data_IF_690771110896
#
_entry.id   IF_690771110896
#
_cell.length_a   1.000
_cell.length_b   1.000
_cell.length_c   1.000
_cell.angle_alpha   90.00
_cell.angle_beta   90.00
_cell.angle_gamma   90.00
#
_symmetry.space_group_name_H-M   'P 1'
#
loop_
_entity.id
_entity.type
_entity.pdbx_description
1 polymer ?
#
# COMPACT_ATOMS: atom_id res chain seq x y z
N UNK A 1 11.50 0.47 4.76
CA UNK A 1 10.69 0.92 3.12
C UNK A 1 9.62 0.51 2.68
N UNK A 2 8.89 0.23 3.02
CA UNK A 2 7.46 -0.79 1.68
C UNK A 2 7.33 -0.28 0.57
N UNK A 3 7.40 -0.80 -0.37
CA UNK A 3 7.45 -0.54 -1.84
C UNK A 3 5.82 -0.94 -2.20
N UNK A 4 5.59 0.00 -3.49
CA UNK A 4 4.52 0.04 -3.65
C UNK A 4 4.61 0.23 -5.24
N UNK A 5 3.61 -0.42 -6.43
CA UNK A 5 3.39 0.60 -7.27
C UNK A 5 2.48 1.62 -7.72
N UNK A 6 2.69 2.58 -8.32
CA UNK A 6 1.66 3.46 -8.75
C UNK A 6 1.87 3.89 -10.06
N UNK A 7 0.89 3.54 -11.04
CA UNK A 7 0.73 3.94 -12.23
C UNK A 7 0.02 5.70 -12.82
N UNK A 8 1.11 6.39 -13.43
CA UNK A 8 0.77 7.70 -13.35
C UNK A 8 0.31 8.07 -15.07
N UNK A 9 -0.88 8.24 -14.88
CA UNK A 9 -1.23 8.71 -16.20
C UNK A 9 -1.32 10.06 -17.01
N UNK A 10 -0.15 10.48 -17.74
CA UNK A 10 -0.36 11.66 -18.44
C UNK A 10 1.23 12.00 -18.80
N UNK A 11 1.47 13.17 -19.41
CA UNK A 11 2.99 13.70 -19.65
C UNK A 11 4.09 14.05 -18.65
N UNK A 12 3.00 14.48 -17.59
CA UNK A 12 3.77 15.33 -16.41
C UNK A 12 3.52 14.31 -14.83
N UNK A 13 4.66 13.16 -14.84
CA UNK A 13 4.21 12.40 -13.81
C UNK A 13 4.88 13.02 -12.52
N UNK A 14 5.88 13.74 -12.57
CA UNK A 14 6.17 14.32 -11.29
C UNK A 14 4.92 15.33 -10.71
N UNK A 15 4.43 15.67 -11.77
CA UNK A 15 3.42 16.85 -11.36
C UNK A 15 1.78 16.58 -10.52
N UNK A 16 1.93 15.06 -11.13
CA UNK A 16 0.68 14.13 -10.48
C UNK A 16 0.72 13.54 -8.77
N UNK A 17 2.59 13.73 -9.56
CA UNK A 17 2.64 12.61 -7.74
C UNK A 17 2.67 13.60 -6.93
N UNK A 18 3.38 14.66 -6.93
CA UNK A 18 3.71 16.14 -6.41
C UNK A 18 2.85 16.24 -4.86
N UNK A 19 1.09 16.34 -5.54
CA UNK A 19 0.52 16.63 -4.00
C UNK A 19 0.09 15.45 -2.69
N UNK A 20 0.96 14.42 -3.17
CA UNK A 20 0.99 13.22 -2.28
C UNK A 20 2.68 12.83 -2.21
N UNK A 21 3.45 14.08 -2.06
CA UNK A 21 4.55 13.92 -1.11
C UNK A 21 4.57 13.95 0.35
N UNK A 22 5.57 12.92 1.44
CA UNK A 22 5.13 13.18 2.40
C UNK A 22 6.22 14.37 2.92
N UNK A 23 6.11 15.25 3.99
CA UNK A 23 6.38 16.43 3.62
C UNK A 23 7.81 16.24 4.98
N UNK A 24 7.93 15.22 6.01
CA UNK A 24 8.88 14.68 6.79
C UNK A 24 9.86 14.40 6.43
N UNK A 25 9.73 13.15 5.03
CA UNK A 25 10.86 12.59 4.29
C UNK A 25 11.11 13.63 3.40
N UNK A 26 10.83 14.23 2.51
CA UNK A 26 11.38 15.03 1.31
C UNK A 26 11.56 16.30 1.51
N UNK A 27 11.35 16.84 2.91
CA UNK A 27 11.57 18.32 3.58
C UNK A 27 10.45 19.72 2.70
N UNK A 28 9.99 18.97 1.66
CA UNK A 28 9.40 20.58 0.41
C UNK A 28 8.39 20.84 0.96
N UNK A 29 8.50 22.25 1.39
CA UNK A 29 7.96 23.41 1.94
C UNK A 29 6.57 23.75 0.73
N UNK A 30 5.58 23.38 0.11
CA UNK A 30 5.16 23.36 -0.72
C UNK A 30 3.27 23.78 -0.56
N UNK A 31 2.50 24.04 -1.39
CA UNK A 31 1.41 25.03 -1.52
C UNK A 31 0.57 23.27 -0.76
N UNK A 32 0.79 22.18 -0.63
CA UNK A 32 -0.07 20.95 -0.30
C UNK A 32 0.31 21.11 1.32
N UNK A 33 1.46 21.49 2.21
CA UNK A 33 1.85 21.61 3.06
C UNK A 33 0.97 22.51 4.19
N UNK A 34 0.24 22.24 5.19
CA UNK A 34 -0.71 22.37 6.07
C UNK A 34 -0.09 22.54 7.09
N UNK A 35 -0.45 23.51 8.01
CA UNK A 35 0.04 23.58 9.43
C UNK A 35 -1.20 23.47 10.38
N UNK A 36 -1.61 22.08 10.55
CA UNK A 36 -2.45 21.78 11.58
C UNK A 36 -2.51 21.89 13.15
N UNK A 37 -3.50 22.36 14.05
CA UNK A 37 -3.67 22.51 15.06
C UNK A 37 -3.79 20.90 15.52
N UNK A 38 -3.01 20.54 16.49
CA UNK A 38 -3.00 19.24 17.09
C UNK A 38 -3.05 19.38 18.49
N UNK A 39 -3.08 20.29 19.19
CA UNK A 39 -3.88 20.33 20.83
C UNK A 39 -4.65 19.43 21.06
N UNK A 40 -5.71 19.51 20.58
CA UNK A 40 -6.59 18.30 21.23
C UNK A 40 -6.35 16.80 21.28
N UNK A 41 -5.95 16.65 20.29
CA UNK A 41 -5.16 15.55 20.24
C UNK A 41 -3.96 14.91 21.44
N UNK A 42 -3.51 15.79 21.16
CA UNK A 42 -2.15 15.53 22.50
C UNK A 42 -2.90 15.89 24.04
N UNK A 43 -4.03 16.25 24.07
CA UNK A 43 -4.40 16.76 25.49
C UNK A 43 -5.44 15.50 25.61
N UNK A 44 -6.01 14.59 24.95
CA UNK A 44 -6.76 13.52 24.69
C UNK A 44 -5.46 12.39 25.67
N UNK A 45 -4.46 12.23 24.98
CA UNK A 45 -3.32 11.30 25.07
C UNK A 45 -2.49 11.91 26.78
N UNK A 46 -1.99 12.41 26.82
CA UNK A 46 -2.09 12.96 27.67
C UNK A 46 -3.20 12.98 29.15
N UNK A 47 -4.12 12.97 28.92
CA UNK A 47 -5.68 12.48 30.11
C UNK A 47 -5.19 11.18 30.09
N UNK A 48 -5.07 10.19 29.78
CA UNK A 48 -5.11 9.07 29.30
C UNK A 48 -3.90 8.10 30.14
N UNK A 49 -2.78 8.93 30.65
CA UNK A 49 -1.45 8.68 31.08
C UNK A 49 -1.70 8.39 32.09
N UNK A 50 -1.16 6.68 32.85
CA UNK A 50 -1.70 6.60 34.07
C UNK A 50 -0.57 7.59 34.79
N UNK A 51 0.17 7.81 34.68
CA UNK A 51 1.62 8.99 35.59
C UNK A 51 0.93 10.32 35.27
N UNK A 52 0.37 10.97 35.70
CA UNK A 52 0.67 12.15 36.11
C UNK A 52 1.65 13.36 36.22
N UNK A 53 3.07 13.14 37.06
CA UNK A 53 3.99 13.38 37.60
C UNK A 53 4.34 14.34 36.56
N UNK A 54 4.51 14.38 35.19
CA UNK A 54 4.19 15.53 33.82
C UNK A 54 3.64 16.43 33.69
N UNK A 55 4.15 17.61 33.95
CA UNK A 55 3.11 18.90 32.99
C UNK A 55 2.68 18.70 31.80
N UNK A 56 1.47 19.14 31.37
CA UNK A 56 1.44 19.45 29.73
C UNK A 56 2.42 19.72 28.50
N UNK A 57 3.39 20.86 29.10
CA UNK A 57 4.16 20.96 28.45
C UNK A 57 5.52 20.33 28.21
N UNK A 58 5.76 19.49 29.58
CA UNK A 58 6.49 18.38 29.24
C UNK A 58 6.06 17.09 28.87
N UNK A 59 5.11 16.70 28.86
CA UNK A 59 4.14 15.99 27.73
C UNK A 59 4.94 16.33 26.17
N UNK A 60 4.20 17.09 26.11
CA UNK A 60 4.56 17.25 24.91
C UNK A 60 5.26 17.83 24.44
N UNK A 61 6.39 18.26 24.71
CA UNK A 61 8.07 17.81 24.65
C UNK A 61 8.84 16.67 24.25
N UNK A 62 8.15 16.08 24.83
CA UNK A 62 8.86 14.70 25.09
C UNK A 62 8.35 13.56 24.28
N UNK A 63 6.86 14.31 23.77
CA UNK A 63 5.92 12.89 22.98
C UNK A 63 6.38 13.80 21.19
N UNK A 64 6.80 14.53 21.18
CA UNK A 64 7.30 15.22 19.89
C UNK A 64 9.00 15.66 19.64
N UNK A 65 9.46 15.96 18.53
CA UNK A 65 10.70 16.55 18.30
C UNK A 65 10.32 18.26 18.13
N UNK A 66 9.28 18.60 18.47
CA UNK A 66 8.99 20.36 18.19
C UNK A 66 9.71 21.28 19.06
N UNK A 67 10.01 22.06 18.71
CA UNK A 67 10.63 23.28 19.29
C UNK A 67 9.17 24.42 19.93
N UNK A 68 9.83 24.72 21.31
CA UNK A 68 8.80 25.30 21.31
C UNK A 68 9.08 26.77 20.64
N UNK A 69 7.51 27.47 20.65
CA UNK A 69 8.00 29.55 20.13
C UNK A 69 7.26 29.84 21.33
N UNK A 70 7.94 31.05 21.99
CA UNK A 70 7.86 32.01 22.89
C UNK A 70 6.36 33.01 22.51
N UNK A 71 5.61 32.94 23.55
CA UNK A 71 4.10 33.79 23.42
C UNK A 71 4.54 35.67 22.65
N UNK A 72 4.14 36.12 21.83
CA UNK A 72 4.59 36.79 20.53
C UNK A 72 5.19 37.01 19.95
N UNK A 73 6.35 35.62 19.48
CA UNK A 73 7.01 35.21 18.57
C UNK A 73 6.50 34.03 17.36
N UNK A 74 7.30 34.45 15.93
CA UNK A 74 6.86 33.63 14.83
C UNK A 74 7.71 32.62 15.27
N UNK A 75 7.17 31.26 14.48
CA UNK A 75 8.00 30.47 14.16
C UNK A 75 9.12 30.60 13.24
N UNK A 76 9.73 30.24 13.13
CA UNK A 76 10.93 29.64 12.22
C UNK A 76 10.59 28.45 11.55
N UNK A 77 9.55 28.24 10.37
CA UNK A 77 9.49 27.09 9.64
C UNK A 77 10.34 26.83 8.83
N UNK A 78 11.50 27.62 8.47
CA UNK A 78 12.46 27.20 8.15
C UNK A 78 13.88 26.05 7.99
N UNK A 79 13.94 26.47 10.03
CA UNK A 79 14.75 25.59 10.30
C UNK A 79 14.40 24.79 11.78
N UNK A 80 14.06 25.90 13.22
CA UNK A 80 14.01 24.98 14.18
C UNK A 80 12.04 24.79 14.23
N UNK A 81 11.62 24.92 13.16
CA UNK A 81 10.13 24.53 13.78
C UNK A 81 9.23 24.29 12.63
N UNK A 82 10.33 23.78 11.67
CA UNK A 82 10.15 23.30 10.12
C UNK A 82 8.90 22.11 10.37
N UNK A 83 9.11 21.20 11.03
CA UNK A 83 8.13 20.38 10.84
C UNK A 83 7.19 20.20 11.88
N UNK A 84 7.30 21.35 12.79
CA UNK A 84 5.88 21.79 14.04
C UNK A 84 6.59 22.22 15.28
N UNK A 85 6.03 22.98 15.76
CA UNK A 85 5.99 23.83 16.89
C UNK A 85 5.36 23.51 18.51
N UNK A 86 5.76 23.72 19.50
CA UNK A 86 4.56 23.99 21.07
C UNK A 86 4.66 25.91 20.52
N UNK A 87 3.28 26.12 20.69
CA UNK A 87 3.15 27.49 21.06
C UNK A 87 2.66 27.70 22.50
N UNK A 88 3.63 28.91 23.42
CA UNK A 88 3.29 29.39 24.28
C UNK A 88 1.88 30.36 24.45
N UNK A 89 1.34 30.84 25.08
CA UNK A 89 0.72 32.21 25.41
C UNK A 89 1.32 32.60 26.33
N UNK A 90 0.81 33.55 27.18
CA UNK A 90 1.60 34.64 27.90
C UNK A 90 1.51 34.10 29.71
N UNK A 91 0.94 32.81 29.69
CA UNK A 91 1.32 32.47 31.57
C UNK A 91 2.04 31.12 31.14
N UNK A 92 2.95 31.21 29.85
CA UNK A 92 3.88 29.99 29.62
C UNK A 92 3.48 29.03 29.59
N UNK A 93 1.92 28.49 29.66
CA UNK A 93 1.51 27.64 29.08
C UNK A 93 1.63 27.20 27.09
N UNK A 94 0.92 25.74 27.22
CA UNK A 94 0.87 25.75 26.15
C UNK A 94 -0.86 25.81 25.06
N UNK A 95 -0.88 27.10 24.49
CA UNK A 95 -1.68 27.55 23.80
C UNK A 95 -1.88 26.75 22.16
N UNK A 96 -0.71 26.24 21.64
CA UNK A 96 -1.15 25.21 20.64
C UNK A 96 -0.10 24.27 20.35
N UNK A 97 -0.22 22.86 20.08
CA UNK A 97 0.88 22.03 19.51
C UNK A 97 0.64 22.18 18.00
N UNK A 98 1.53 23.19 16.92
CA UNK A 98 1.09 22.92 15.38
C UNK A 98 2.22 21.90 14.95
N UNK A 99 1.33 20.61 14.07
CA UNK A 99 1.85 20.21 13.52
C UNK A 99 2.29 20.32 11.74
N UNK A 100 3.25 19.97 10.92
CA UNK A 100 3.44 20.69 9.63
C UNK A 100 3.51 19.37 9.44
N UNK A 101 1.73 19.14 8.19
CA UNK A 101 2.64 17.72 7.43
C UNK A 101 1.32 18.30 6.22
N UNK A 102 2.10 17.11 5.06
CA UNK A 102 0.79 17.32 4.04
C UNK A 102 -0.44 16.10 4.55
N UNK A 103 -1.51 16.71 4.67
CA UNK A 103 -2.71 15.25 5.08
C UNK A 103 -2.78 14.81 3.75
N UNK A 104 -2.64 14.82 2.30
CA UNK A 104 -2.51 13.78 1.50
C UNK A 104 -1.19 12.64 1.13
N UNK A 105 -0.75 12.91 2.19
CA UNK A 105 0.75 12.28 1.99
C UNK A 105 0.87 10.59 1.71
N UNK A 106 1.01 10.18 0.48
CA UNK A 106 1.27 8.72 -0.14
C UNK A 106 2.49 8.65 -0.33
N UNK A 107 3.55 8.50 -0.20
CA UNK A 107 4.96 8.36 -0.66
C UNK A 107 5.88 9.25 -0.14
N UNK A 108 7.13 8.81 0.40
CA UNK A 108 8.01 9.57 0.79
C UNK A 108 9.57 9.48 0.01
N UNK A 109 9.42 8.81 -1.04
CA UNK A 109 10.52 8.49 -2.17
C UNK A 109 9.62 8.06 -3.53
N UNK A 110 10.11 8.16 -4.73
CA UNK A 110 9.53 7.29 -6.29
C UNK A 110 10.75 7.44 -6.97
N UNK A 111 10.77 6.31 -7.77
CA UNK A 111 11.79 6.04 -8.90
C UNK A 111 10.75 5.25 -10.09
N UNK A 112 11.24 5.90 -11.34
CA UNK A 112 10.36 5.11 -12.30
C UNK A 112 10.42 3.32 -12.69
N UNK A 113 10.13 2.23 -12.66
CA UNK A 113 9.82 1.32 -12.97
C UNK A 113 10.60 0.77 -11.07
N UNK A 114 11.57 0.75 -10.61
CA UNK A 114 12.45 0.81 -9.44
C UNK A 114 12.52 -1.15 -9.64
N UNK A 115 11.87 -1.17 -8.36
CA UNK A 115 11.46 -2.87 -8.53
C UNK A 115 11.01 -3.69 -9.49
N UNK A 116 9.79 -2.90 -10.60
CA UNK A 116 8.89 -3.42 -11.18
C UNK A 116 9.75 -2.78 -12.56
N UNK A 117 10.82 -2.86 -12.84
CA UNK A 117 11.56 -2.01 -14.31
C UNK A 117 10.56 -2.94 -15.14
N UNK A 118 10.28 -2.82 -16.54
CA UNK A 118 10.47 -3.29 -17.74
C UNK A 118 9.06 -3.73 -17.85
N UNK A 119 7.97 -2.80 -16.73
CA UNK A 119 6.86 -3.10 -16.46
C UNK A 119 5.66 -3.86 -17.71
N UNK A 120 5.96 -2.91 -18.99
CA UNK A 120 5.52 -2.76 -19.81
C UNK A 120 5.97 -3.11 -21.43
N UNK A 121 5.19 -4.63 -21.74
CA UNK A 121 5.65 -5.33 -22.58
C UNK A 121 5.02 -4.25 -24.15
N UNK A 122 5.69 -4.00 -24.98
CA UNK A 122 5.82 -3.31 -26.22
C UNK A 122 5.17 -4.04 -27.11
N UNK A 123 4.32 -3.67 -28.56
CA UNK A 123 3.97 -4.29 -29.51
C UNK A 123 5.34 -4.60 -30.49
N UNK A 124 6.47 -3.39 -30.30
CA UNK A 124 7.41 -4.02 -30.79
C UNK A 124 8.54 -4.69 -30.38
N UNK A 125 8.69 -5.73 -29.39
CA UNK A 125 9.07 -6.77 -28.80
C UNK A 125 9.74 -6.48 -27.26
N UNK A 126 9.73 -5.11 -27.32
CA UNK A 126 10.68 -4.11 -26.03
C UNK A 126 9.59 -4.65 -24.81
N UNK A 127 10.57 -3.91 -23.86
CA UNK A 127 9.89 -2.95 -22.78
C UNK A 127 10.10 -2.14 -22.55
N UNK A 128 9.32 -1.21 -21.28
CA UNK A 128 9.59 -0.21 -21.09
C UNK A 128 8.84 0.40 -19.33
N UNK A 129 8.82 0.94 -19.11
CA UNK A 129 8.16 1.43 -17.45
C UNK A 129 7.54 2.69 -18.26
N UNK A 130 7.76 2.99 -18.91
CA UNK A 130 6.56 4.32 -19.61
C UNK A 130 6.56 4.60 -20.93
N UNK A 131 5.59 3.99 -21.67
CA UNK A 131 4.86 4.18 -22.90
C UNK A 131 3.52 4.66 -23.04
N UNK A 132 3.59 4.94 -24.53
CA UNK A 132 1.74 5.91 -24.93
C UNK A 132 1.39 4.54 -24.83
N UNK A 133 -0.02 4.22 -24.31
CA UNK A 133 -1.22 3.06 -23.89
C UNK A 133 -1.17 2.44 -25.67
N UNK A 134 -1.10 3.13 -27.04
CA UNK A 134 -1.00 2.53 -28.48
C UNK A 134 0.19 1.63 -28.44
N UNK A 135 1.39 1.76 -27.87
CA UNK A 135 2.23 0.95 -28.47
C UNK A 135 2.48 -0.12 -27.22
N UNK A 136 1.40 -0.45 -25.52
CA UNK A 136 1.68 -1.29 -25.12
C UNK A 136 0.76 -2.61 -25.51
N UNK A 137 1.16 -3.63 -25.43
CA UNK A 137 0.55 -4.94 -26.08
C UNK A 137 -0.26 -5.62 -24.69
N UNK A 138 -1.16 -5.20 -24.63
CA UNK A 138 -2.03 -5.40 -23.41
C UNK A 138 -2.49 -6.56 -23.51
N UNK A 139 -3.01 -7.03 -24.74
CA UNK A 139 -3.75 -8.35 -25.40
C UNK A 139 -2.08 -9.54 -25.13
N UNK A 140 -0.71 -9.08 -25.45
CA UNK A 140 0.37 -9.97 -25.00
C UNK A 140 0.63 -9.95 -23.66
N UNK A 141 0.36 -9.42 -22.70
CA UNK A 141 0.60 -9.54 -21.28
C UNK A 141 -0.59 -10.32 -20.82
N UNK A 142 -1.88 -9.90 -21.09
CA UNK A 142 -3.14 -10.66 -20.14
C UNK A 142 -2.78 -12.27 -21.35
N UNK A 143 -1.86 -12.28 -22.14
CA UNK A 143 -2.47 -13.97 -22.69
C UNK A 143 -0.87 -14.39 -22.50
N UNK A 144 0.17 -14.06 -21.85
CA UNK A 144 1.29 -14.39 -20.99
C UNK A 144 1.04 -14.96 -19.76
N UNK A 145 0.22 -13.97 -18.91
CA UNK A 145 -0.40 -14.25 -17.32
C UNK A 145 -0.96 -15.14 -17.41
N UNK A 146 -2.08 -15.29 -18.13
CA UNK A 146 -2.73 -16.37 -18.51
C UNK A 146 -1.69 -18.27 -18.54
N UNK A 147 -1.00 -18.39 -19.75
CA UNK A 147 -0.10 -18.95 -19.55
C UNK A 147 0.45 -19.81 -18.46
N UNK A 148 0.88 -18.55 -18.05
CA UNK A 148 1.91 -18.58 -16.74
C UNK A 148 0.75 -19.31 -15.59
N UNK A 149 -0.05 -18.25 -15.38
CA UNK A 149 -1.18 -18.92 -14.40
C UNK A 149 -1.90 -20.41 -14.37
N UNK A 150 -1.70 -20.90 -16.04
CA UNK A 150 -2.36 -22.26 -16.08
C UNK A 150 -0.93 -23.57 -15.80
N UNK A 151 0.31 -22.92 -15.90
CA UNK A 151 1.20 -23.36 -15.57
C UNK A 151 1.29 -23.70 -14.12
N UNK A 152 1.44 -22.28 -13.13
CA UNK A 152 1.06 -22.45 -11.71
C UNK A 152 0.12 -23.35 -11.04
N UNK A 153 -1.02 -22.92 -11.75
CA UNK A 153 -2.37 -23.83 -11.16
C UNK A 153 -2.06 -25.32 -11.43
N UNK A 154 -1.75 -25.76 -12.97
CA UNK A 154 -1.47 -26.95 -13.07
C UNK A 154 -0.35 -27.89 -11.67
N UNK A 155 0.44 -27.14 -11.64
CA UNK A 155 1.50 -27.53 -10.48
C UNK A 155 1.06 -27.29 -9.19
N UNK A 156 0.13 -26.55 -8.64
CA UNK A 156 -0.53 -26.83 -7.44
C UNK A 156 -1.56 -27.97 -7.35
N UNK A 157 -2.72 -28.16 -8.46
CA UNK A 157 -3.26 -29.66 -8.77
C UNK A 157 -2.34 -30.50 -8.52
N UNK A 158 -1.47 -31.03 -9.34
CA UNK A 158 -0.50 -31.90 -9.44
C UNK A 158 -0.26 -32.02 -7.75
N UNK A 159 0.20 -31.08 -6.90
CA UNK A 159 0.36 -31.33 -5.65
C UNK A 159 -0.16 -31.56 -4.83
N UNK A 160 -1.47 -31.41 -5.16
CA UNK A 160 -2.90 -31.73 -4.14
C UNK A 160 -3.74 -33.08 -4.76
N UNK A 161 -3.02 -33.62 -6.41
CA UNK A 161 -3.73 -34.58 -6.71
C UNK A 161 -4.31 -35.95 -5.41
N UNK A 162 -5.45 -35.88 -5.98
CA UNK A 162 -6.24 -37.38 -5.18
C UNK A 162 -6.38 -37.10 -3.91
N UNK A 163 -5.84 -35.83 -3.39
CA UNK A 163 -6.11 -35.29 -1.83
C UNK A 163 -7.52 -34.42 -2.11
N UNK A 164 -8.52 -34.55 -1.04
CA UNK A 164 -9.45 -33.94 -0.20
C UNK A 164 -9.27 -32.03 -0.06
N UNK A 165 -9.78 -31.01 -0.75
CA UNK A 165 -9.34 -30.22 -0.08
C UNK A 165 -9.80 -29.15 1.17
N UNK A 166 -8.92 -29.08 2.12
CA UNK A 166 -8.62 -28.70 3.19
C UNK A 166 -9.98 -27.91 3.75
N UNK A 167 -10.18 -27.98 5.31
CA UNK A 167 -11.05 -27.19 5.93
C UNK A 167 -10.68 -25.49 5.54
N UNK A 168 -11.62 -24.83 5.57
CA UNK A 168 -10.97 -23.23 5.47
C UNK A 168 -10.91 -23.03 7.19
N UNK A 169 -10.42 -21.85 7.21
CA UNK A 169 -10.22 -21.00 8.87
C UNK A 169 -11.06 -20.94 9.33
N UNK A 170 -12.57 -20.43 8.92
CA UNK A 170 -13.35 -19.98 9.62
C UNK A 170 -14.06 -21.68 9.34
N UNK A 171 -13.98 -22.52 8.89
CA UNK A 171 -14.96 -23.99 9.33
C UNK A 171 -13.61 -24.66 10.52
N UNK A 172 -12.62 -24.11 10.24
CA UNK A 172 -11.82 -24.50 11.50
C UNK A 172 -11.75 -24.17 13.11
N UNK A 173 -12.75 -22.75 12.70
CA UNK A 173 -13.27 -22.31 14.05
C UNK A 173 -14.64 -21.89 14.15
N UNK A 174 -15.24 -22.67 13.55
CA UNK A 174 -16.82 -23.15 13.58
C UNK A 174 -17.08 -23.98 14.64
N UNK A 175 -17.57 -23.35 15.70
CA UNK A 175 -18.05 -24.44 16.81
C UNK A 175 -16.42 -24.67 17.88
N UNK A 176 -15.64 -24.38 17.71
CA UNK A 176 -14.23 -24.96 18.47
C UNK A 176 -13.85 -23.93 19.77
N UNK A 177 -14.01 -24.08 20.69
CA UNK A 177 -13.65 -23.39 22.05
C UNK A 177 -11.94 -23.85 22.20
N UNK A 178 -11.07 -24.07 21.25
CA UNK A 178 -9.72 -24.62 21.85
C UNK A 178 -8.93 -23.65 21.65
N UNK A 179 -7.65 -23.72 21.81
CA UNK A 179 -6.37 -22.23 21.73
C UNK A 179 -6.69 -22.54 20.19
N UNK A 180 -6.29 -21.28 19.85
CA UNK A 180 -5.99 -20.52 18.52
C UNK A 180 -4.75 -21.37 17.96
N UNK A 181 -3.66 -21.68 18.94
CA UNK A 181 -2.60 -22.48 18.61
C UNK A 181 -2.67 -24.18 18.15
N UNK A 182 -3.48 -24.39 18.77
CA UNK A 182 -3.80 -25.71 18.40
C UNK A 182 -4.61 -25.95 17.26
N UNK A 183 -5.79 -24.77 16.95
CA UNK A 183 -6.26 -24.60 15.19
C UNK A 183 -5.27 -24.36 14.57
N UNK A 184 -4.51 -23.57 14.52
CA UNK A 184 -3.15 -23.21 13.62
C UNK A 184 -2.31 -24.95 13.20
N UNK A 185 -2.07 -25.45 14.61
CA UNK A 185 -1.77 -26.65 14.24
C UNK A 185 -2.37 -27.81 13.63
N UNK A 186 -3.95 -27.88 13.65
CA UNK A 186 -4.39 -28.91 13.04
C UNK A 186 -4.71 -28.52 11.65
N UNK A 187 -4.90 -27.07 11.67
CA UNK A 187 -4.78 -26.80 10.19
C UNK A 187 -3.72 -26.87 9.18
N UNK A 188 -2.07 -26.65 9.58
CA UNK A 188 -1.54 -27.05 9.07
C UNK A 188 -1.21 -28.42 8.81
N UNK A 189 -1.28 -29.45 9.39
CA UNK A 189 -1.51 -30.68 9.60
C UNK A 189 -2.16 -31.61 8.88
N UNK A 190 -3.45 -30.72 7.95
CA UNK A 190 -4.09 -31.10 6.84
C UNK A 190 -3.42 -31.86 5.80
N UNK A 191 -3.29 -33.06 4.94
CA UNK A 191 -2.98 -33.53 3.95
C UNK A 191 -2.11 -32.71 2.81
N UNK A 192 -3.57 -31.97 2.23
CA UNK A 192 -2.90 -30.91 1.27
C UNK A 192 -2.21 -29.65 1.49
N UNK A 193 -2.76 -29.32 2.73
CA UNK A 193 -2.00 -27.77 3.17
C UNK A 193 -0.40 -28.34 3.39
N UNK A 194 -0.02 -29.31 4.09
CA UNK A 194 1.43 -29.96 4.28
C UNK A 194 1.96 -30.19 2.66
N UNK A 195 1.36 -30.79 1.57
CA UNK A 195 1.42 -31.03 0.57
C UNK A 195 2.11 -29.82 -0.35
N UNK A 196 0.97 -28.90 -0.08
CA UNK A 196 1.63 -27.57 -0.76
C UNK A 196 2.41 -26.49 -0.42
N UNK A 197 2.66 -26.83 1.28
CA UNK A 197 3.74 -26.66 1.86
C UNK A 197 5.67 -27.14 1.47
N UNK A 198 4.98 -28.49 1.35
CA UNK A 198 6.26 -28.97 0.57
C UNK A 198 6.39 -28.60 -0.70
N UNK A 199 5.75 -28.78 -1.64
CA UNK A 199 5.73 -28.00 -3.08
C UNK A 199 6.81 -26.47 -3.26
N UNK A 200 6.34 -25.47 -2.15
CA UNK A 200 6.97 -24.20 -2.11
C UNK A 200 8.28 -24.20 -1.47
N UNK A 201 8.49 -25.18 -0.54
CA UNK A 201 9.85 -25.41 0.23
C UNK A 201 10.75 -25.80 -0.85
N UNK A 202 10.06 -27.04 -1.74
CA UNK A 202 10.73 -27.86 -2.86
C UNK A 202 10.77 -26.93 -4.37
N UNK A 203 10.39 -25.46 -4.02
CA UNK A 203 10.53 -24.15 -5.11
C UNK A 203 9.95 -25.28 -6.79
N UNK A 204 8.68 -25.45 -6.33
CA UNK A 204 7.87 -26.16 -7.44
C UNK A 204 6.68 -25.13 -7.66
N UNK A 205 6.18 -24.89 -6.02
CA UNK A 205 5.35 -23.56 -6.32
C UNK A 205 6.02 -22.07 -5.40
N UNK A 206 5.24 -20.63 -6.30
CA UNK A 206 5.91 -19.88 -4.93
C UNK A 206 5.25 -19.64 -4.17
N UNK A 207 6.15 -18.97 -2.98
CA UNK A 207 5.61 -18.59 -1.61
C UNK A 207 4.44 -17.31 -1.96
N UNK A 208 3.05 -17.50 -0.97
CA UNK A 208 2.12 -16.53 -1.13
C UNK A 208 2.20 -16.39 0.59
N UNK A 209 1.59 -15.24 0.77
CA UNK A 209 1.56 -14.63 1.88
C UNK A 209 -0.14 -14.66 2.53
N UNK A 210 -1.00 -15.04 1.10
CA UNK A 210 -2.10 -15.74 1.68
C UNK A 210 -2.22 -16.90 1.79
N UNK A 211 -3.19 -17.55 2.32
CA UNK A 211 -3.77 -18.70 1.95
C UNK A 211 -3.91 -19.62 0.43
N UNK A 212 -2.90 -20.39 0.52
CA UNK A 212 -2.12 -20.70 -0.98
C UNK A 212 -4.54 -21.63 -1.57
N UNK A 213 -4.50 -22.27 -0.51
CA UNK A 213 -6.12 -22.35 -0.90
C UNK A 213 -6.94 -21.20 -1.26
N UNK A 214 -6.82 -20.12 -0.99
CA UNK A 214 -7.74 -19.14 -0.81
C UNK A 214 -6.98 -18.46 -2.13
N UNK A 215 -5.98 -18.47 -2.76
CA UNK A 215 -5.48 -17.60 -3.35
C UNK A 215 -5.13 -18.56 -4.86
N UNK A 216 -5.24 -19.78 -4.79
CA UNK A 216 -5.83 -20.77 -6.23
C UNK A 216 -7.09 -20.96 -6.42
N UNK A 217 -7.78 -20.73 -5.64
CA UNK A 217 -9.43 -21.88 -5.42
C UNK A 217 -9.29 -22.98 -5.76
N UNK A 218 -10.72 -23.11 -6.29
CA UNK A 218 -10.65 -24.08 -6.95
C UNK A 218 -11.11 -24.82 -8.50
N UNK A 219 -11.17 -23.29 -8.70
CA UNK A 219 -11.57 -23.11 -10.48
C UNK A 219 -10.48 -22.41 -10.95
N UNK A 220 -10.10 -23.28 -12.14
CA UNK A 220 -8.85 -22.41 -13.16
C UNK A 220 -9.06 -21.30 -13.48
N UNK A 221 -10.39 -21.14 -13.89
CA UNK A 221 -11.26 -20.34 -14.85
C UNK A 221 -10.67 -18.88 -14.03
N UNK A 222 -11.63 -19.08 -12.90
CA UNK A 222 -11.61 -17.97 -12.26
C UNK A 222 -10.05 -17.18 -11.47
N UNK A 223 -9.32 -18.42 -11.07
CA UNK A 223 -7.65 -17.73 -11.03
C UNK A 223 -6.96 -17.36 -12.45
N UNK A 224 -6.94 -18.37 -13.43
CA UNK A 224 -6.63 -17.58 -14.79
C UNK A 224 -7.26 -16.07 -14.65
N UNK A 225 -8.04 -16.20 -15.28
CA UNK A 225 -9.08 -14.36 -14.60
C UNK A 225 -8.67 -13.33 -13.72
N UNK A 226 -8.85 -14.13 -12.58
CA UNK A 226 -7.60 -12.91 -11.60
C UNK A 226 -6.17 -12.84 -11.76
N UNK A 227 -5.29 -13.62 -12.35
CA UNK A 227 -3.82 -13.65 -12.95
C UNK A 227 -3.53 -12.08 -13.75
N UNK A 228 -4.78 -12.47 -15.09
CA UNK A 228 -4.58 -11.52 -16.02
C UNK A 228 -5.18 -10.25 -15.84
N UNK A 229 -5.68 -10.24 -14.39
CA UNK A 229 -6.76 -8.48 -14.34
C UNK A 229 -5.14 -7.85 -13.51
N UNK A 230 -4.41 -8.86 -12.92
CA UNK A 230 -3.47 -8.17 -12.32
C UNK A 230 -2.18 -8.01 -12.56
N UNK A 231 -2.12 -8.54 -13.49
CA UNK A 231 -0.99 -8.35 -14.55
C UNK A 231 -0.90 -6.96 -15.13
N UNK A 232 -1.92 -5.90 -14.95
CA UNK A 232 -2.16 -4.57 -15.33
C UNK A 232 -2.19 -3.97 -14.25
N UNK A 233 -2.68 -4.57 -13.03
CA UNK A 233 -2.91 -3.53 -11.67
C UNK A 233 -1.36 -3.35 -11.32
N UNK A 234 -1.67 -1.78 -10.72
CA UNK A 234 -0.78 -1.51 -9.92
C UNK A 234 -1.32 -1.07 -8.66
N UNK A 235 -0.73 -0.69 -7.60
CA UNK A 235 -1.62 -0.66 -6.11
C UNK A 235 -2.00 0.48 -6.00
N UNK A 236 -1.78 1.66 -6.87
CA UNK A 236 -2.50 2.92 -6.90
C UNK A 236 -2.32 3.28 -8.37
N UNK A 237 -3.29 4.58 -8.79
CA UNK A 237 -3.18 5.19 -9.93
C UNK A 237 -3.64 6.28 -9.83
N UNK A 238 -3.11 7.48 -10.68
CA UNK A 238 -2.97 8.99 -10.56
C UNK A 238 -3.03 9.22 -11.27
N UNK A 239 -4.01 10.22 -11.72
CA UNK A 239 -5.01 10.15 -12.85
C UNK A 239 -5.76 11.94 -12.78
N UNK A 240 -5.78 12.62 -13.85
CA UNK A 240 -6.39 14.02 -13.34
C UNK A 240 -6.00 15.50 -11.93
N UNK A 241 -4.98 14.91 -11.51
CA UNK A 241 -4.63 15.41 -10.12
C UNK A 241 -5.20 14.22 -9.25
N UNK A 242 -5.51 13.01 -8.61
CA UNK A 242 -6.37 12.05 -8.28
C UNK A 242 -5.66 11.48 -7.81
N UNK A 243 -5.77 10.70 -6.79
CA UNK A 243 -5.18 9.59 -6.37
C UNK A 243 -6.43 8.31 -6.28
N UNK A 244 -6.02 7.36 -6.84
CA UNK A 244 -6.85 6.28 -7.11
C UNK A 244 -6.12 4.91 -6.24
N UNK A 245 -6.70 4.78 -5.19
CA UNK A 245 -6.14 3.25 -5.01
C UNK A 245 -7.07 1.82 -4.38
N UNK A 246 -6.76 0.58 -4.03
CA UNK A 246 -7.43 -0.47 -3.71
C UNK A 246 -8.18 0.25 -1.84
N UNK A 247 -7.17 0.87 -1.47
CA UNK A 247 -7.29 1.10 0.05
C UNK A 247 -6.48 2.58 0.94
N UNK A 248 -6.99 2.98 1.75
CA UNK A 248 -6.17 3.84 2.18
C UNK A 248 -4.41 3.11 2.48
N UNK A 249 -3.60 3.26 2.83
CA UNK A 249 -2.46 3.42 3.03
C UNK A 249 -2.46 4.01 4.33
N UNK A 250 -2.42 3.34 5.25
CA UNK A 250 -1.90 3.64 6.56
C UNK A 250 -0.16 3.26 6.80
N UNK A 251 -0.02 3.84 8.02
CA UNK A 251 1.03 3.44 8.83
C UNK A 251 1.88 1.64 9.15
N UNK A 252 2.55 1.58 8.25
CA UNK A 252 3.57 0.63 8.26
C UNK A 252 3.11 -0.63 7.29
N UNK A 253 2.25 -0.26 6.37
CA UNK A 253 1.14 -0.67 5.09
C UNK A 253 0.50 -1.64 5.64
N UNK A 254 -0.17 -0.93 6.48
CA UNK A 254 -1.13 -1.82 6.81
C UNK A 254 -2.83 -0.79 5.65
N UNK A 255 -3.32 -1.30 5.10
CA UNK A 255 -4.46 -0.64 4.32
C UNK A 255 -6.06 -0.52 5.07
N UNK A 256 -6.75 0.41 5.14
CA UNK A 256 -8.05 -0.05 5.25
C UNK A 256 -9.26 0.54 4.10
N UNK A 257 -10.73 0.63 4.78
CA UNK A 257 -11.39 0.56 3.60
C UNK A 257 -10.99 0.02 2.56
N UNK A 258 -10.83 -1.72 2.51
CA UNK A 258 -9.77 -2.07 1.33
C UNK A 258 -11.34 -2.41 0.44
N UNK A 259 -11.29 -1.98 -1.51
CA UNK A 259 -11.97 -2.84 -2.62
C UNK A 259 -11.40 -3.90 -1.96
N UNK A 260 -12.16 -5.47 -2.92
CA UNK A 260 -11.62 -6.57 -3.05
C UNK A 260 -10.64 -5.87 -4.22
N UNK A 261 -9.68 -7.18 -4.19
CA UNK A 261 -8.52 -7.10 -5.33
C UNK A 261 -9.96 -7.16 -7.16
N UNK A 262 -10.01 -8.03 -6.90
CA UNK A 262 -10.94 -7.78 -8.39
C UNK A 262 -11.96 -6.98 -8.41
N UNK A 263 -12.32 -6.12 -7.69
CA UNK A 263 -13.13 -4.49 -7.78
C UNK A 263 -11.95 -3.75 -8.47
N UNK A 264 -10.96 -3.86 -7.94
CA UNK A 264 -9.49 -3.27 -7.83
C UNK A 264 -9.19 -3.18 -9.40
N UNK A 265 -8.76 -4.58 -9.76
CA UNK A 265 -8.60 -4.46 -10.74
C UNK A 265 -9.31 -4.30 -12.31
N UNK A 266 -10.33 -4.80 -11.65
CA UNK A 266 -11.41 -4.54 -12.86
C UNK A 266 -11.73 -2.97 -13.27
N UNK A 267 -11.76 -2.15 -11.60
CA UNK A 267 -11.87 -0.68 -11.82
C UNK A 267 -10.55 -0.18 -12.40
N UNK A 268 -9.20 -0.75 -12.14
CA UNK A 268 -7.97 -0.04 -12.99
C UNK A 268 -8.22 -0.40 -14.52
N UNK A 269 -8.68 -1.34 -15.05
CA UNK A 269 -8.81 -1.85 -16.44
C UNK A 269 -9.89 -1.17 -17.44
N UNK A 270 -10.89 -0.48 -16.42
CA UNK A 270 -11.90 0.27 -16.99
C UNK A 270 -11.77 1.79 -17.27
N UNK A 271 -10.30 2.17 -16.35
CA UNK A 271 -9.58 3.72 -16.29
C UNK A 271 -8.89 3.44 -17.43
N UNK A 272 -7.99 2.41 -17.34
CA UNK A 272 -7.33 2.59 -18.47
C UNK A 272 -7.72 2.50 -20.08
N UNK A 273 -8.77 1.62 -20.08
CA UNK A 273 -9.68 1.46 -21.51
C UNK A 273 -10.25 2.43 -21.77
N UNK A 274 -10.53 3.69 -21.06
CA UNK A 274 -11.46 4.76 -21.27
C UNK A 274 -10.46 6.04 -21.27
N UNK A 275 -9.13 5.82 -22.01
CA UNK A 275 -7.80 6.43 -21.73
C UNK A 275 -7.47 6.45 -23.19
N UNK A 276 -7.61 7.58 -24.00
CA UNK A 276 -6.79 7.95 -25.32
C UNK A 276 -5.80 7.01 -25.74
N UNK A 277 -5.41 7.05 -26.89
CA UNK A 277 -4.81 5.86 -27.57
C UNK A 277 -3.36 6.43 -27.30
N UNK A 278 -3.17 8.26 -27.59
CA UNK A 278 -2.05 8.69 -27.75
C UNK A 278 -1.56 8.98 -25.96
N UNK A 279 -2.21 8.76 -24.50
CA UNK A 279 -2.51 8.62 -23.32
C UNK A 279 -0.93 7.98 -22.91
N UNK A 280 0.15 8.51 -22.11
CA UNK A 280 1.51 8.30 -22.04
C UNK A 280 1.23 7.53 -20.58
N UNK A 281 1.61 6.49 -20.31
CA UNK A 281 1.79 5.23 -18.82
C UNK A 281 2.64 5.16 -18.70
N UNK A 282 2.89 5.91 -17.29
CA UNK A 282 4.16 5.41 -16.77
C UNK A 282 4.23 4.38 -15.56
N UNK A 283 4.91 3.49 -14.49
CA UNK A 283 4.73 2.93 -13.24
C UNK A 283 5.97 3.28 -12.61
N UNK A 284 5.48 3.81 -11.39
CA UNK A 284 6.57 3.87 -10.29
C UNK A 284 6.83 3.44 -9.31
N UNK A 285 7.66 2.84 -8.81
CA UNK A 285 7.83 2.38 -7.43
C UNK A 285 8.00 3.70 -6.59
N UNK A 286 6.82 3.46 -5.57
CA UNK A 286 6.69 4.50 -4.34
C UNK A 286 7.07 3.90 -2.88
N UNK A 287 8.01 4.69 -2.29
CA UNK A 287 8.01 4.16 -0.89
C UNK A 287 6.95 4.64 0.47
N UNK A 288 7.33 4.09 1.45
CA UNK A 288 6.39 4.39 2.44
C UNK A 288 7.11 3.53 3.65
#
# INVERSE_FOLDING_TARGET
MSHFTVLVVGQNPEQQLAPYHEFECTGINDQYVQDIDVTDEYRLDYERQEDRSETFLEFAKNNNDYSVVEFGQAPDIDDAHKYGWIQLDEDGEVAKVVRRTNPNAKWDWFVLGGRWRDFFKLKNGGFADSAMKIDIDFDGMTSQAAEDAKTEYQAFADAIAGMEFPKTWPEMMLGNTGSIDELRKAYASQPAVEAVRQAVRDKKLPFTFQCSFDYYGRNIDEYVKKCQAQCLTTYAVTMDGQWYARGEMGWFGLSSNEMTETEWNQKVAEMIAALPDDTVLSVYDCHI
#
